data_IF_199751415992
#
_entry.id   IF_199751415992
#
_cell.length_a   1.000
_cell.length_b   1.000
_cell.length_c   1.000
_cell.angle_alpha   90.00
_cell.angle_beta   90.00
_cell.angle_gamma   90.00
#
_symmetry.space_group_name_H-M   'P 1'
#
loop_
_entity.id
_entity.type
_entity.pdbx_description
1 polymer ?
#
# COMPACT_ATOMS: atom_id res chain seq x y z
N UNK A 1 24.68 -14.26 -3.53
CA UNK A 1 23.10 -13.63 -2.48
C UNK A 1 22.99 -14.35 -1.75
N UNK A 2 23.39 -14.88 -0.68
CA UNK A 2 22.32 -16.12 0.39
C UNK A 2 20.78 -15.91 -0.32
N UNK A 3 20.20 -16.99 0.13
CA UNK A 3 18.54 -16.58 -0.48
C UNK A 3 18.10 -16.21 1.00
N UNK A 4 19.19 -16.34 2.13
CA UNK A 4 18.27 -15.81 3.38
C UNK A 4 18.17 -14.42 3.36
N UNK A 5 19.64 -13.73 2.86
CA UNK A 5 19.83 -11.98 3.04
C UNK A 5 18.56 -11.65 2.21
N UNK A 6 18.34 -12.21 1.28
CA UNK A 6 17.04 -11.37 0.33
C UNK A 6 15.55 -11.51 0.98
N UNK A 7 15.28 -12.80 1.63
CA UNK A 7 14.48 -13.10 2.16
C UNK A 7 14.23 -11.95 3.42
N UNK A 8 15.82 -11.79 4.37
CA UNK A 8 14.91 -10.94 5.55
C UNK A 8 15.33 -9.26 5.08
N UNK A 9 15.64 -8.93 3.43
CA UNK A 9 15.80 -7.84 3.22
C UNK A 9 14.12 -7.63 2.59
N UNK A 10 13.55 -8.21 2.05
CA UNK A 10 11.83 -8.24 1.54
C UNK A 10 11.18 -8.52 2.74
N UNK A 11 11.20 -8.76 4.04
CA UNK A 11 10.59 -8.69 5.37
C UNK A 11 10.52 -7.32 6.20
N UNK A 12 12.28 -6.68 6.06
CA UNK A 12 12.27 -5.20 6.31
C UNK A 12 12.04 -4.15 5.32
N UNK A 13 11.52 -4.35 4.46
CA UNK A 13 11.38 -3.49 3.25
C UNK A 13 9.39 -3.43 3.61
N UNK A 14 8.80 -4.82 4.05
CA UNK A 14 7.73 -4.87 4.06
C UNK A 14 7.06 -4.21 5.41
N UNK A 15 8.13 -4.48 6.42
CA UNK A 15 7.44 -3.29 7.71
C UNK A 15 8.40 -2.08 7.44
N UNK A 16 9.39 -1.97 6.67
CA UNK A 16 9.32 -0.04 6.84
C UNK A 16 8.11 0.38 5.93
N UNK A 17 7.52 -0.27 5.26
CA UNK A 17 6.54 0.43 4.10
C UNK A 17 4.95 0.62 4.62
N UNK A 18 4.78 -0.71 5.68
CA UNK A 18 4.03 -0.62 6.96
C UNK A 18 3.59 0.48 7.81
N UNK A 19 5.43 1.00 8.14
CA UNK A 19 5.75 1.70 9.08
C UNK A 19 5.39 3.19 8.44
N UNK A 20 5.52 3.40 6.86
CA UNK A 20 5.55 4.49 6.41
C UNK A 20 3.86 4.73 5.64
N UNK A 21 2.99 3.57 5.79
CA UNK A 21 2.04 3.75 5.66
C UNK A 21 0.82 3.84 6.64
N UNK A 22 1.41 3.90 8.05
CA UNK A 22 0.37 4.11 9.44
C UNK A 22 0.55 5.53 9.36
N UNK A 23 2.27 6.35 9.35
CA UNK A 23 1.90 7.54 9.10
C UNK A 23 1.50 8.35 8.00
N UNK A 24 1.14 7.53 6.49
CA UNK A 24 0.20 8.44 5.69
C UNK A 24 -1.13 8.24 6.40
N UNK A 25 -2.03 7.30 6.64
CA UNK A 25 -2.83 7.07 7.18
C UNK A 25 -3.12 8.08 8.29
N UNK A 26 -2.37 8.13 8.97
CA UNK A 26 -2.89 9.12 10.26
C UNK A 26 -2.58 10.97 9.94
N UNK A 27 -1.67 10.75 9.28
CA UNK A 27 -1.34 12.48 9.30
C UNK A 27 -1.40 13.26 7.90
N UNK A 28 -2.21 12.03 6.66
CA UNK A 28 -2.56 12.31 5.02
C UNK A 28 -3.85 12.39 5.21
N UNK A 29 -3.94 10.81 5.39
CA UNK A 29 -5.35 10.24 4.96
C UNK A 29 -6.43 10.48 5.51
N UNK A 30 -6.23 10.84 7.09
CA UNK A 30 -7.24 10.69 8.04
C UNK A 30 -7.57 12.66 8.08
N UNK A 31 -6.69 13.42 7.36
CA UNK A 31 -7.00 14.90 7.42
C UNK A 31 -7.68 14.62 6.15
N UNK A 32 -7.73 14.56 5.09
CA UNK A 32 -8.10 14.41 3.51
C UNK A 32 -9.38 13.99 4.11
N UNK A 33 -9.77 12.81 4.85
CA UNK A 33 -11.00 12.65 5.34
C UNK A 33 -11.97 13.22 5.66
N UNK A 34 -11.31 13.85 7.17
CA UNK A 34 -12.32 15.01 7.47
C UNK A 34 -12.49 16.15 6.84
N UNK A 35 -11.81 16.32 6.02
CA UNK A 35 -11.90 17.58 5.12
C UNK A 35 -13.13 17.38 4.50
N UNK A 36 -13.40 16.18 3.75
CA UNK A 36 -14.49 15.63 3.24
C UNK A 36 -15.60 15.51 4.14
N UNK A 37 -15.23 15.55 5.54
CA UNK A 37 -16.72 15.70 5.97
C UNK A 37 -17.00 14.20 6.69
N UNK A 38 -15.76 12.95 6.12
CA UNK A 38 -15.84 11.47 6.81
C UNK A 38 -15.12 11.40 8.06
N UNK A 39 -16.09 10.86 8.83
CA UNK A 39 -15.35 10.78 9.77
C UNK A 39 -14.17 9.47 9.98
N UNK A 40 -13.64 9.58 10.46
CA UNK A 40 -11.97 8.63 10.65
C UNK A 40 -12.16 7.66 11.10
N UNK A 41 -13.35 7.13 11.97
CA UNK A 41 -13.91 6.22 12.99
C UNK A 41 -14.11 4.75 12.69
N UNK A 42 -13.81 4.24 12.76
CA UNK A 42 -13.70 2.89 12.36
C UNK A 42 -12.59 1.64 12.56
N UNK A 43 -12.96 0.87 11.76
CA UNK A 43 -11.51 -0.21 11.55
C UNK A 43 -10.34 0.60 10.72
N UNK A 44 -9.55 1.31 11.27
CA UNK A 44 -8.47 1.88 10.71
C UNK A 44 -7.69 1.36 10.02
N UNK A 45 -7.14 -0.14 10.46
CA UNK A 45 -6.51 -1.27 10.14
C UNK A 45 -6.68 -1.24 8.68
N UNK A 46 -8.16 -1.59 8.06
CA UNK A 46 -8.34 -1.38 6.54
C UNK A 46 -7.81 -0.56 5.75
N UNK A 47 -7.97 0.41 6.00
CA UNK A 47 -7.48 1.83 5.72
C UNK A 47 -6.19 1.87 5.79
N UNK A 48 -5.41 1.46 6.59
CA UNK A 48 -3.97 1.70 7.08
C UNK A 48 -3.20 0.56 6.05
N UNK A 49 -4.08 -0.84 5.69
CA UNK A 49 -3.17 -1.47 4.83
C UNK A 49 -3.54 -1.63 3.58
N UNK A 50 -4.52 -1.21 3.33
CA UNK A 50 -4.69 -0.70 2.14
C UNK A 50 -3.84 0.53 1.47
N UNK A 51 -3.73 1.62 2.09
CA UNK A 51 -2.76 3.01 1.68
C UNK A 51 -1.20 2.18 1.85
N UNK A 52 -1.06 1.58 2.79
CA UNK A 52 0.14 0.65 2.74
C UNK A 52 0.38 0.11 1.43
N UNK A 53 -0.34 -1.13 0.94
CA UNK A 53 -0.54 -1.76 0.27
C UNK A 53 -0.32 -0.74 -1.52
N UNK A 54 -1.26 0.19 -1.40
CA UNK A 54 -1.35 1.50 -2.47
C UNK A 54 0.51 1.84 -2.51
N UNK A 55 0.69 1.85 -1.52
CA UNK A 55 2.28 2.70 -1.46
C UNK A 55 3.51 1.85 -2.11
N UNK A 56 3.09 0.29 -1.39
CA UNK A 56 4.39 -0.78 -1.80
C UNK A 56 4.22 -0.92 -3.57
N UNK A 57 3.27 -0.98 -3.39
CA UNK A 57 2.70 -0.94 -5.18
C UNK A 57 3.35 -0.01 -6.26
N UNK A 58 3.42 1.49 -5.74
CA UNK A 58 4.31 2.80 -6.45
C UNK A 58 5.51 2.24 -5.84
N UNK A 59 5.95 1.81 -4.86
CA UNK A 59 7.25 1.58 -4.56
C UNK A 59 7.91 0.39 -5.65
N UNK A 60 7.00 -0.37 -5.49
CA UNK A 60 7.35 -1.74 -6.58
C UNK A 60 7.96 -1.15 -7.98
N UNK A 61 6.61 -0.52 -8.64
CA UNK A 61 6.79 0.08 -9.88
C UNK A 61 8.22 1.39 -9.89
N UNK A 62 8.30 1.85 -9.13
CA UNK A 62 9.28 3.04 -9.43
C UNK A 62 10.64 2.39 -8.89
N UNK A 63 10.46 1.30 -8.76
CA UNK A 63 12.22 0.52 -8.07
C UNK A 63 12.23 -0.50 -9.26
N UNK A 64 10.87 -0.89 -9.89
CA UNK A 64 11.32 -1.94 -10.79
C UNK A 64 11.22 -1.55 -12.48
N UNK A 65 10.74 -0.03 -12.28
CA UNK A 65 10.88 0.25 -13.76
C UNK A 65 11.85 1.34 -13.96
N UNK A 66 12.74 2.01 -12.48
CA UNK A 66 13.75 3.11 -13.08
C UNK A 66 14.78 2.59 -12.35
N UNK A 67 15.01 1.66 -11.48
CA UNK A 67 16.22 1.18 -10.78
C UNK A 67 16.62 0.24 -10.50
N UNK A 68 15.99 -0.72 -11.23
CA UNK A 68 16.61 -2.39 -10.72
C UNK A 68 15.20 -3.12 -11.79
N UNK A 69 15.33 -2.87 -13.50
CA UNK A 69 14.55 -3.01 -14.71
C UNK A 69 14.66 -4.76 -14.48
N UNK A 70 16.00 -5.38 -14.59
CA UNK A 70 16.54 -6.57 -14.85
C UNK A 70 16.02 -7.89 -13.82
N UNK A 71 16.11 -6.88 -12.30
CA UNK A 71 15.33 -7.70 -11.39
C UNK A 71 14.29 -8.77 -11.44
N UNK A 72 14.38 -10.08 -11.23
CA UNK A 72 13.76 -10.84 -11.48
C UNK A 72 12.70 -11.20 -10.52
N UNK A 73 12.97 -10.13 -9.23
CA UNK A 73 11.96 -9.80 -7.68
C UNK A 73 10.68 -8.67 -8.43
N UNK A 74 11.14 -8.29 -9.09
CA UNK A 74 10.12 -6.82 -9.55
C UNK A 74 9.34 -7.01 -10.65
N UNK A 75 10.42 -8.08 -11.98
CA UNK A 75 9.33 -8.64 -12.66
C UNK A 75 8.36 -9.18 -12.39
N UNK A 76 8.38 -10.48 -11.16
CA UNK A 76 7.34 -11.51 -10.97
C UNK A 76 6.44 -10.64 -10.34
N UNK A 77 6.51 -9.58 -9.45
CA UNK A 77 5.65 -8.84 -9.00
C UNK A 77 4.63 -7.85 -9.90
N UNK A 78 5.41 -7.44 -11.13
CA UNK A 78 4.98 -6.89 -12.26
C UNK A 78 3.96 -7.65 -13.04
N UNK A 79 4.45 -8.84 -12.68
CA UNK A 79 3.17 -10.29 -13.54
C UNK A 79 2.03 -11.29 -12.79
N UNK A 80 2.27 -10.47 -11.91
CA UNK A 80 1.66 -11.45 -10.16
C UNK A 80 0.33 -10.79 -10.60
N UNK A 81 -1.00 -11.58 -10.73
CA UNK A 81 -2.01 -11.54 -10.39
C UNK A 81 -3.05 -11.23 -9.56
N UNK A 82 -2.05 -11.65 -8.26
CA UNK A 82 -2.85 -11.61 -6.92
C UNK A 82 -2.27 -9.96 -6.81
N UNK A 83 -0.84 -9.65 -7.19
CA UNK A 83 -0.21 -8.06 -7.13
C UNK A 83 -1.15 -7.60 -7.33
N UNK A 84 -1.81 -7.50 -8.63
CA UNK A 84 -2.69 -6.45 -8.91
C UNK A 84 -3.81 -6.60 -8.62
N UNK A 85 -4.91 -7.39 -8.12
CA UNK A 85 -5.83 -7.53 -7.43
C UNK A 85 -5.84 -7.02 -6.04
N UNK A 86 -4.97 -7.22 -5.18
CA UNK A 86 -4.69 -6.93 -3.85
C UNK A 86 -4.80 -4.98 -4.33
N UNK A 87 -3.65 -4.80 -5.25
CA UNK A 87 -3.74 -3.29 -5.47
C UNK A 87 -5.37 -2.68 -5.44
N UNK A 88 -6.01 -3.83 -6.49
CA UNK A 88 -7.33 -2.80 -6.77
C UNK A 88 -8.20 -2.95 -5.43
N UNK A 89 -8.49 -3.79 -5.11
CA UNK A 89 -9.02 -3.64 -3.53
C UNK A 89 -8.64 -3.04 -2.76
N UNK A 90 -7.24 -2.47 -2.67
CA UNK A 90 -7.05 -1.58 -1.76
C UNK A 90 -6.99 -0.03 -2.30
N UNK A 91 -7.33 -0.12 -3.67
CA UNK A 91 -7.39 1.53 -4.05
C UNK A 91 -9.24 1.60 -3.52
N UNK A 92 -10.11 0.34 -3.78
CA UNK A 92 -11.75 0.65 -3.34
C UNK A 92 -11.48 0.77 -1.78
N UNK A 93 -11.26 0.09 -0.96
CA UNK A 93 -10.93 0.49 0.21
C UNK A 93 -10.88 1.95 0.37
N UNK A 94 -10.01 2.90 0.01
CA UNK A 94 -9.66 3.72 0.04
C UNK A 94 -9.95 4.91 -0.44
N UNK A 95 -10.71 4.76 -1.67
CA UNK A 95 -11.36 5.81 -2.40
C UNK A 95 -12.89 5.42 -1.85
N UNK A 96 -13.27 4.26 -1.69
CA UNK A 96 -14.90 3.57 -1.46
C UNK A 96 -15.60 5.28 -0.11
N UNK A 97 -14.62 5.38 0.51
CA UNK A 97 -15.28 6.58 1.15
C UNK A 97 -15.60 7.85 1.08
N UNK A 98 -15.19 8.17 -0.09
CA UNK A 98 -15.13 9.44 -0.85
C UNK A 98 -16.66 9.13 -1.54
N UNK A 99 -16.61 8.18 -2.41
CA UNK A 99 -18.44 8.06 -2.75
C UNK A 99 -19.45 8.29 -1.81
N UNK A 100 -19.46 7.34 -1.11
CA UNK A 100 -20.37 6.63 0.36
C UNK A 100 -20.65 8.11 1.12
N UNK A 101 -19.68 9.04 0.93
CA UNK A 101 -19.86 9.95 2.62
C UNK A 101 -19.11 9.58 4.09
N UNK A 102 -19.03 8.28 3.55
CA UNK A 102 -18.84 7.44 5.16
C UNK A 102 -17.86 6.76 4.81
N UNK A 103 -17.18 6.37 6.11
CA UNK A 103 -15.79 5.01 6.11
C UNK A 103 -17.07 3.83 6.49
N UNK A 104 -17.12 3.06 5.18
CA UNK A 104 -17.89 2.06 5.54
C UNK A 104 -17.21 0.83 6.44
N UNK A 105 -15.78 1.38 6.99
CA UNK A 105 -15.13 0.19 7.38
C UNK A 105 -14.52 0.38 9.16
#
# INVERSE_FOLDING_TARGET
>A
MDEWKKVVLSLLEIIVILSIGLLFTTYILRPIYENFGIQFTGDVWVNWFGLSYILFVLYSLIVGIFIFQESNIFKQRRTSVLFWLIFIGSNYVVFIPFIKGENPF
#
